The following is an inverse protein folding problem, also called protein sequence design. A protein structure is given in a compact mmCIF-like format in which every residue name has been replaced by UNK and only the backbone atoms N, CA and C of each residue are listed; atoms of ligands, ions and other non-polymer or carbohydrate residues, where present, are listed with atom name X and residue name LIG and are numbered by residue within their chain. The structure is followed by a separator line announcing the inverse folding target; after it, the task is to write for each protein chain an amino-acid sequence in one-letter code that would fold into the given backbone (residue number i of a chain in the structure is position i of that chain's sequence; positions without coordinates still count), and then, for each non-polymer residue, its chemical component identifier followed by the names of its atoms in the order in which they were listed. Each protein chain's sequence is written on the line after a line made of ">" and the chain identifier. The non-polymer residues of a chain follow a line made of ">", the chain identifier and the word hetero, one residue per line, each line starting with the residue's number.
data_IF_352501244227
#
_entry.id   IF_352501244227
#
_cell.length_a   1.000
_cell.length_b   1.000
_cell.length_c   1.000
_cell.angle_alpha   90.00
_cell.angle_beta   90.00
_cell.angle_gamma   90.00
#
_symmetry.space_group_name_H-M   'P 1'
#
loop_
_entity.id
_entity.type
_entity.pdbx_description
1 polymer ?
#
# COMPACT_ATOMS: atom_id res chain seq x y z
N UNK A 1 15.62 46.96 0.06
CA UNK A 1 16.38 45.93 -0.54
C UNK A 1 16.06 44.92 -0.59
N UNK A 2 15.02 44.41 -1.11
CA UNK A 2 14.55 42.93 -1.28
C UNK A 2 15.01 42.44 -2.48
N UNK A 3 15.87 41.84 -2.73
CA UNK A 3 16.65 41.32 -4.12
C UNK A 3 15.32 40.48 -4.75
N UNK A 4 14.68 41.10 -5.46
CA UNK A 4 13.59 40.15 -6.20
C UNK A 4 14.63 38.53 -6.64
N UNK A 5 13.99 37.30 -6.32
CA UNK A 5 14.74 36.09 -6.36
C UNK A 5 14.67 36.18 -8.15
N UNK A 6 14.85 36.71 -9.15
CA UNK A 6 14.79 36.22 -10.21
C UNK A 6 14.70 34.88 -10.81
N UNK A 7 14.00 33.85 -10.50
CA UNK A 7 14.09 32.75 -10.91
C UNK A 7 14.08 32.48 -12.49
N UNK A 8 14.98 32.55 -13.43
CA UNK A 8 14.98 32.31 -14.72
C UNK A 8 15.02 30.71 -14.85
N UNK A 9 13.45 30.51 -14.87
CA UNK A 9 13.66 29.10 -15.04
C UNK A 9 13.64 28.58 -16.76
N UNK A 10 14.57 28.29 -16.95
CA UNK A 10 15.21 28.02 -18.38
C UNK A 10 13.91 26.63 -18.91
N UNK A 11 13.02 26.63 -20.18
CA UNK A 11 12.30 25.81 -20.47
C UNK A 11 12.83 24.23 -20.39
N UNK A 12 14.24 24.21 -20.95
CA UNK A 12 14.99 22.92 -21.18
C UNK A 12 14.62 21.91 -19.13
N UNK A 13 14.93 23.14 -18.03
CA UNK A 13 15.01 23.21 -16.79
C UNK A 13 13.24 22.67 -16.27
N UNK A 14 12.72 23.39 -16.98
CA UNK A 14 11.16 22.96 -16.59
C UNK A 14 10.15 21.65 -17.33
N UNK A 15 11.43 21.37 -18.75
CA UNK A 15 11.05 20.31 -19.29
C UNK A 15 11.97 19.23 -18.32
N UNK A 16 12.94 19.17 -17.82
CA UNK A 16 13.70 18.41 -17.08
C UNK A 16 13.07 17.21 -15.60
N UNK A 17 12.44 18.95 -15.33
CA UNK A 17 11.74 18.27 -13.83
C UNK A 17 10.57 17.87 -13.86
N UNK A 18 9.50 18.41 -14.91
CA UNK A 18 8.51 17.33 -15.53
C UNK A 18 8.59 16.26 -15.48
N UNK A 19 9.93 15.84 -16.42
CA UNK A 19 10.34 14.26 -16.72
C UNK A 19 10.69 13.80 -15.37
N UNK A 20 11.10 14.34 -14.82
CA UNK A 20 11.59 14.06 -13.26
C UNK A 20 10.26 13.23 -12.70
N UNK A 21 9.64 14.34 -12.63
CA UNK A 21 8.19 14.13 -11.48
C UNK A 21 7.41 13.20 -11.90
N UNK A 22 7.21 13.41 -13.33
CA UNK A 22 6.14 11.35 -13.92
C UNK A 22 7.08 10.74 -13.52
N UNK A 23 8.58 10.62 -14.20
CA UNK A 23 9.02 9.46 -13.63
C UNK A 23 9.24 8.92 -12.08
N UNK A 24 8.77 10.25 -11.20
CA UNK A 24 9.16 10.02 -9.78
C UNK A 24 7.17 9.57 -8.93
N UNK A 25 6.51 9.73 -9.99
CA UNK A 25 4.84 9.27 -10.14
C UNK A 25 5.12 8.00 -10.12
N UNK A 26 5.63 7.59 -11.67
CA UNK A 26 5.51 6.21 -12.08
C UNK A 26 5.98 5.12 -10.98
N UNK A 27 6.98 5.34 -10.55
CA UNK A 27 8.12 4.51 -9.70
C UNK A 27 7.33 4.56 -8.25
N UNK A 28 6.48 5.62 -8.12
CA UNK A 28 5.92 5.11 -6.62
C UNK A 28 4.29 4.54 -6.67
N UNK A 29 4.27 4.05 -7.82
CA UNK A 29 2.79 3.12 -8.17
C UNK A 29 3.06 1.34 -7.32
N UNK A 30 3.36 1.86 -6.20
CA UNK A 30 3.15 0.46 -5.39
C UNK A 30 1.73 -0.36 -5.88
N UNK A 31 1.78 -1.60 -6.18
CA UNK A 31 0.82 -2.53 -6.24
C UNK A 31 0.34 -3.25 -5.11
N UNK A 32 -0.49 -3.67 -4.38
CA UNK A 32 -0.85 -4.29 -3.58
C UNK A 32 -1.38 -5.71 -4.49
N UNK A 33 -0.50 -7.13 -3.93
CA UNK A 33 -1.30 -7.91 -4.38
C UNK A 33 -2.28 -8.65 -3.38
N UNK A 34 -3.67 -8.59 -3.84
CA UNK A 34 -4.78 -8.99 -3.13
C UNK A 34 -4.41 -9.91 -2.17
N UNK A 35 -4.05 -10.73 -1.36
CA UNK A 35 -4.02 -11.24 -0.29
C UNK A 35 -5.36 -12.31 0.45
N UNK A 36 -5.21 -13.68 0.70
CA UNK A 36 -6.07 -14.70 1.58
C UNK A 36 -5.38 -15.28 2.44
N UNK A 37 -5.79 -15.29 3.81
CA UNK A 37 -5.50 -15.77 4.98
C UNK A 37 -4.91 -16.66 4.57
N UNK A 38 -5.51 -17.99 4.10
CA UNK A 38 -4.38 -18.63 4.09
C UNK A 38 -3.01 -18.91 3.59
N UNK A 39 -2.74 -18.02 3.11
CA UNK A 39 -1.44 -17.72 1.67
C UNK A 39 -0.15 -17.19 2.65
N UNK A 40 -0.94 -15.91 2.98
CA UNK A 40 0.05 -15.52 4.02
C UNK A 40 0.09 -16.08 5.92
N UNK A 41 -0.94 -16.73 6.05
CA UNK A 41 -0.94 -16.87 7.42
C UNK A 41 -1.29 -18.35 7.81
N UNK A 42 -0.64 -18.74 8.84
CA UNK A 42 -0.91 -20.03 9.27
C UNK A 42 -1.79 -19.95 10.56
N UNK A 43 -2.68 -20.98 10.71
CA UNK A 43 -3.40 -21.08 11.93
C UNK A 43 -2.66 -22.37 13.59
N UNK A 44 -2.46 -20.92 14.33
CA UNK A 44 -1.80 -21.81 15.39
C UNK A 44 -2.45 -22.66 16.84
N UNK A 45 -3.98 -22.36 16.57
CA UNK A 45 -4.60 -23.40 17.51
C UNK A 45 -5.66 -22.62 17.32
N UNK A 46 -6.69 -23.70 17.32
CA UNK A 46 -8.43 -23.63 16.94
C UNK A 46 -8.53 -23.42 15.76
N UNK A 47 -8.55 -24.33 14.62
CA UNK A 47 -8.75 -24.35 13.56
C UNK A 47 -10.26 -24.12 13.11
N UNK A 48 -11.13 -24.70 14.14
CA UNK A 48 -12.64 -24.51 14.32
C UNK A 48 -13.26 -23.29 14.46
N UNK A 49 -12.62 -22.44 15.18
CA UNK A 49 -12.70 -21.19 15.69
C UNK A 49 -12.51 -19.60 14.92
N UNK A 50 -12.35 -20.29 13.44
CA UNK A 50 -11.58 -19.24 12.36
C UNK A 50 -12.43 -19.69 11.03
N UNK A 51 -13.23 -18.63 10.74
CA UNK A 51 -14.24 -19.02 9.37
C UNK A 51 -13.64 -18.01 8.56
N UNK A 52 -13.85 -18.30 7.25
CA UNK A 52 -13.12 -17.36 5.91
C UNK A 52 -14.78 -16.30 5.80
N UNK A 53 -14.56 -15.70 5.43
CA UNK A 53 -15.40 -14.91 4.64
C UNK A 53 -14.59 -14.38 3.44
N UNK A 54 -15.92 -13.79 2.96
CA UNK A 54 -15.25 -12.89 1.76
C UNK A 54 -14.15 -13.44 0.57
N UNK A 55 -14.24 -15.33 0.48
CA UNK A 55 -13.18 -16.00 -0.58
C UNK A 55 -12.03 -15.85 0.22
N UNK A 56 -11.84 -15.89 1.98
CA UNK A 56 -10.40 -16.03 2.51
C UNK A 56 -9.95 -14.84 2.60
N UNK A 57 -10.20 -13.19 1.90
CA UNK A 57 -9.82 -11.59 1.81
C UNK A 57 -10.17 -11.30 3.73
N UNK A 58 -10.91 -11.58 4.27
CA UNK A 58 -11.52 -11.50 5.74
C UNK A 58 -11.35 -12.77 6.67
N UNK A 59 -11.16 -13.36 7.87
CA UNK A 59 -11.50 -14.17 8.67
C UNK A 59 -12.60 -13.59 9.81
N UNK A 60 -13.32 -13.95 10.39
CA UNK A 60 -13.85 -14.12 11.48
C UNK A 60 -12.96 -14.81 12.76
N UNK A 61 -12.70 -14.22 13.57
CA UNK A 61 -12.40 -15.10 15.48
C UNK A 61 -13.27 -15.45 15.91
N UNK A 62 -13.63 -16.33 16.60
CA UNK A 62 -14.81 -16.90 17.19
C UNK A 62 -14.06 -17.34 18.68
N UNK A 63 -14.67 -16.33 19.60
CA UNK A 63 -14.37 -16.85 21.66
C UNK A 63 -15.70 -17.78 21.99
N UNK A 64 -15.25 -18.75 22.61
CA UNK A 64 -16.57 -19.68 23.03
C UNK A 64 -15.72 -19.82 24.47
N UNK A 65 -16.43 -20.78 25.11
CA UNK A 65 -16.12 -21.20 26.82
C UNK A 65 -15.27 -22.24 25.85
N UNK A 66 -15.10 -23.13 25.20
CA UNK A 66 -13.98 -23.94 24.72
C UNK A 66 -12.62 -23.45 24.49
N UNK A 67 -12.89 -22.27 23.74
CA UNK A 67 -11.03 -21.53 22.82
C UNK A 67 -11.31 -20.52 22.79
N UNK A 68 -10.37 -19.63 22.76
CA UNK A 68 -11.02 -18.64 21.64
C UNK A 68 -9.70 -18.81 20.12
#
# INVERSE_FOLDING_TARGET
>A
MVAAMNRNFSLRNAFFLLFCYILALSLSAVSARPATFLEDFRITWSDSHIRQIEGGRAIQLILDQNSG
#
